data_IF_330885474910
#
_entry.id   IF_330885474910
#
_cell.length_a   1.000
_cell.length_b   1.000
_cell.length_c   1.000
_cell.angle_alpha   90.00
_cell.angle_beta   90.00
_cell.angle_gamma   90.00
#
_symmetry.space_group_name_H-M   'P 1'
#
loop_
_entity.id
_entity.type
_entity.pdbx_description
1 polymer ?
#
# COMPACT_ATOMS: atom_id res chain seq x y z
N UNK A 1 2.35 -1.37 -22.48
CA UNK A 1 1.33 -2.33 -22.79
C UNK A 1 1.18 -3.26 -21.42
N UNK A 2 0.16 -3.54 -20.96
CA UNK A 2 -0.91 -4.04 -19.80
C UNK A 2 -0.70 -5.54 -20.55
N UNK A 3 0.01 -6.51 -19.96
CA UNK A 3 -0.13 -7.47 -20.51
C UNK A 3 -1.43 -8.19 -20.63
N UNK A 4 -1.36 -9.10 -21.98
CA UNK A 4 -2.71 -9.51 -22.13
C UNK A 4 -4.16 -10.11 -21.57
N UNK A 5 -3.35 -10.59 -20.13
CA UNK A 5 -4.12 -11.11 -18.87
C UNK A 5 -4.21 -10.61 -17.52
N UNK A 6 -3.99 -9.38 -17.73
CA UNK A 6 -4.20 -8.31 -16.70
C UNK A 6 -5.69 -7.81 -16.31
N UNK A 7 -5.90 -8.52 -15.07
CA UNK A 7 -7.24 -8.13 -14.58
C UNK A 7 -7.36 -6.84 -14.19
N UNK A 8 -8.03 -5.92 -13.49
CA UNK A 8 -8.68 -4.54 -12.95
C UNK A 8 -9.97 -5.13 -12.01
N UNK A 9 -8.96 -5.71 -10.87
CA UNK A 9 -9.77 -5.50 -9.45
C UNK A 9 -10.22 -4.54 -8.86
N UNK A 10 -11.69 -3.67 -9.08
CA UNK A 10 -12.23 -2.31 -8.18
C UNK A 10 -12.32 -2.90 -6.76
N UNK A 11 -11.51 -2.04 -5.83
CA UNK A 11 -11.97 -2.11 -4.24
C UNK A 11 -12.32 -0.88 -3.59
N UNK A 12 -12.37 -0.99 -2.66
CA UNK A 12 -12.95 0.00 -1.73
C UNK A 12 -12.24 0.69 -1.73
N UNK A 13 -12.15 2.51 -1.50
CA UNK A 13 -11.13 3.29 -0.60
C UNK A 13 -10.62 2.71 1.00
N UNK A 14 -11.86 2.06 1.47
CA UNK A 14 -11.75 1.23 3.36
C UNK A 14 -10.59 0.07 2.82
N UNK A 15 -10.80 -0.71 1.96
CA UNK A 15 -10.33 -2.06 2.07
C UNK A 15 -8.85 -1.76 1.08
N UNK A 16 -8.62 -0.97 0.44
CA UNK A 16 -7.35 -0.34 0.35
C UNK A 16 -6.51 0.50 0.85
N UNK A 17 -7.09 1.00 2.13
CA UNK A 17 -6.54 1.07 3.37
C UNK A 17 -5.95 0.48 4.07
N UNK A 18 -7.03 -0.33 4.49
CA UNK A 18 -6.47 -1.37 5.58
C UNK A 18 -5.74 -2.33 4.81
N UNK A 19 -5.35 -2.68 3.58
CA UNK A 19 -4.24 -3.49 2.95
C UNK A 19 -2.48 -2.52 3.06
N UNK A 20 -2.84 -1.40 2.74
CA UNK A 20 -1.84 -0.83 3.21
C UNK A 20 -1.49 0.14 4.23
N UNK A 21 -2.27 -0.61 5.18
CA UNK A 21 -1.90 -0.17 6.88
C UNK A 21 -1.02 -1.41 7.16
N UNK A 22 -1.87 -2.57 6.25
CA UNK A 22 -1.12 -4.25 6.81
C UNK A 22 0.29 -3.79 6.43
N UNK A 23 0.77 -3.31 5.44
CA UNK A 23 2.05 -3.59 4.84
C UNK A 23 2.63 -2.03 5.44
N UNK A 24 2.59 -1.35 5.81
CA UNK A 24 3.37 -0.33 6.87
C UNK A 24 3.35 -1.45 8.12
N UNK A 25 2.60 -1.95 8.83
CA UNK A 25 2.69 -2.61 10.38
C UNK A 25 3.92 -4.21 9.78
N UNK A 26 3.72 -4.73 8.95
CA UNK A 26 4.94 -5.38 7.94
C UNK A 26 6.40 -4.71 8.22
N UNK A 27 6.42 -3.51 7.26
CA UNK A 27 7.79 -3.24 7.08
C UNK A 27 8.24 -2.53 8.51
N UNK A 28 7.75 -1.91 9.42
CA UNK A 28 7.80 -1.67 10.60
C UNK A 28 8.58 -3.15 11.69
N UNK A 29 7.72 -4.04 11.33
CA UNK A 29 8.39 -5.03 12.06
C UNK A 29 9.35 -5.97 11.45
N UNK A 30 9.33 -5.63 10.54
CA UNK A 30 10.66 -6.39 10.22
C UNK A 30 11.78 -5.42 9.81
N UNK A 31 11.91 -4.13 10.69
CA UNK A 31 13.12 -3.42 10.59
C UNK A 31 13.64 -2.12 9.26
N UNK A 32 12.65 -2.81 7.80
CA UNK A 32 12.90 -1.89 6.72
C UNK A 32 12.45 -0.29 6.78
N UNK A 33 13.32 0.14 7.63
CA UNK A 33 13.03 2.14 8.09
C UNK A 33 12.59 2.62 6.84
N UNK A 34 13.49 2.61 6.05
CA UNK A 34 13.20 3.45 4.79
C UNK A 34 12.12 3.54 3.94
N UNK A 35 12.11 2.11 3.49
CA UNK A 35 10.79 1.31 2.89
C UNK A 35 9.49 2.31 3.41
N UNK A 36 9.39 1.67 4.94
CA UNK A 36 8.51 2.03 6.04
C UNK A 36 8.30 3.75 6.00
N UNK A 37 9.23 4.43 5.39
CA UNK A 37 8.84 6.12 5.69
C UNK A 37 8.61 6.40 4.21
N UNK A 38 9.08 5.83 3.00
CA UNK A 38 8.52 6.01 1.39
C UNK A 38 7.37 5.96 1.66
N UNK A 39 6.94 4.98 2.01
CA UNK A 39 4.98 3.91 2.06
C UNK A 39 4.50 4.66 3.08
N UNK A 40 4.69 5.42 4.19
CA UNK A 40 4.03 6.13 5.66
C UNK A 40 4.06 7.40 4.77
N UNK A 41 4.45 8.20 4.15
CA UNK A 41 4.45 9.49 2.91
C UNK A 41 3.53 9.15 2.04
N UNK A 42 3.53 8.21 1.24
CA UNK A 42 2.56 7.68 0.42
C UNK A 42 1.19 7.39 1.13
N UNK A 43 1.14 6.51 2.40
CA UNK A 43 0.24 6.76 2.52
C UNK A 43 -1.28 7.89 3.36
N UNK A 44 -0.11 8.98 3.92
CA UNK A 44 -0.33 10.08 3.83
C UNK A 44 -1.46 10.70 2.66
N UNK A 45 -0.56 10.91 1.84
CA UNK A 45 -1.03 11.60 0.57
C UNK A 45 -2.42 10.87 0.04
N UNK A 46 -2.53 9.96 0.00
CA UNK A 46 -3.41 8.78 -0.46
C UNK A 46 -4.50 8.75 0.30
N UNK A 47 -4.78 8.62 1.32
CA UNK A 47 -5.67 8.40 2.55
C UNK A 47 -6.00 9.18 3.10
N UNK A 48 -5.32 10.73 3.45
CA UNK A 48 -5.79 11.45 3.89
C UNK A 48 -6.81 12.52 3.97
#
# INVERSE_FOLDING_TARGET
>A
MIPDNTVLEPISRSDARLLVEKRLRNLHRLGLIEEYKEFQAMYKQTFA
#
